data_IF_527747986401
#
_entry.id   IF_527747986401
#
_cell.length_a   1.000
_cell.length_b   1.000
_cell.length_c   1.000
_cell.angle_alpha   90.00
_cell.angle_beta   90.00
_cell.angle_gamma   90.00
#
_symmetry.space_group_name_H-M   'P 1'
#
loop_
_entity.id
_entity.type
_entity.pdbx_description
1 polymer ?
#
# COMPACT_ATOMS: atom_id res chain seq x y z
N UNK A 1 -20.22 36.68 -2.26
CA UNK A 1 -20.93 35.07 -1.74
C UNK A 1 -19.30 34.47 -2.63
N UNK A 2 -18.46 35.17 -2.82
CA UNK A 2 -17.12 34.67 -3.36
C UNK A 2 -16.26 33.08 -2.31
N UNK A 3 -16.30 33.25 -1.14
CA UNK A 3 -15.92 32.51 -0.38
C UNK A 3 -16.36 31.28 0.06
N UNK A 4 -17.77 31.13 -0.12
CA UNK A 4 -18.33 29.48 -0.35
C UNK A 4 -18.22 28.68 -1.29
N UNK A 5 -18.09 28.98 -3.13
CA UNK A 5 -17.57 28.08 -3.83
C UNK A 5 -16.38 27.21 -2.82
N UNK A 6 -14.79 28.20 -3.16
CA UNK A 6 -13.93 28.02 -2.41
C UNK A 6 -13.91 27.02 -1.86
N UNK A 7 -14.18 27.18 -0.70
CA UNK A 7 -14.92 26.23 0.50
C UNK A 7 -14.93 24.97 0.04
N UNK A 8 -16.39 25.13 -0.54
CA UNK A 8 -16.75 24.11 -1.14
C UNK A 8 -15.78 22.92 -2.21
N UNK A 9 -15.36 23.53 -2.89
CA UNK A 9 -13.88 22.91 -3.79
C UNK A 9 -12.69 22.39 -2.94
N UNK A 10 -12.68 23.35 -1.68
CA UNK A 10 -11.57 22.58 -0.99
C UNK A 10 -12.10 21.06 -0.29
N UNK A 11 -13.08 21.38 0.57
CA UNK A 11 -14.34 20.33 0.91
C UNK A 11 -14.13 18.87 0.05
N UNK A 12 -14.90 19.31 -1.55
CA UNK A 12 -14.97 18.13 -2.06
C UNK A 12 -13.24 17.49 -2.86
N UNK A 13 -12.39 18.15 -2.71
CA UNK A 13 -11.02 17.80 -2.90
C UNK A 13 -10.29 16.51 -1.60
N UNK A 14 -10.78 17.45 -0.56
CA UNK A 14 -10.54 16.34 0.76
C UNK A 14 -11.29 15.08 0.62
N UNK A 15 -12.23 15.43 0.46
CA UNK A 15 -13.09 14.51 0.38
C UNK A 15 -12.81 12.69 -0.68
N UNK A 16 -12.08 13.44 -2.37
CA UNK A 16 -11.46 12.36 -3.20
C UNK A 16 -10.59 12.16 -2.50
N UNK A 17 -9.51 12.96 -2.34
CA UNK A 17 -8.72 12.42 -1.41
C UNK A 17 -8.82 11.16 -0.43
N UNK A 18 -9.09 11.19 0.23
CA UNK A 18 -9.54 10.56 1.59
C UNK A 18 -10.62 8.98 0.62
N UNK A 19 -11.16 9.41 -0.52
CA UNK A 19 -11.74 8.43 -1.18
C UNK A 19 -10.70 7.11 -1.73
N UNK A 20 -9.87 7.74 -2.24
CA UNK A 20 -8.66 7.35 -3.56
C UNK A 20 -7.90 6.33 -2.35
N UNK A 21 -7.08 6.89 -1.19
CA UNK A 21 -6.48 6.13 -0.33
C UNK A 21 -7.41 5.22 0.52
N UNK A 22 -8.69 5.38 0.78
CA UNK A 22 -9.63 4.14 1.39
C UNK A 22 -9.80 3.12 0.37
N UNK A 23 -9.46 3.01 -1.45
CA UNK A 23 -9.69 2.36 -2.47
C UNK A 23 -8.08 1.16 -2.18
N UNK A 24 -7.08 1.46 -1.90
CA UNK A 24 -5.74 0.76 -1.53
C UNK A 24 -6.24 -0.22 -0.33
N UNK A 25 -6.84 -0.28 0.32
CA UNK A 25 -7.50 -1.14 1.31
C UNK A 25 -8.20 -2.31 0.74
N UNK A 26 -8.66 -2.23 -0.37
CA UNK A 26 -9.72 -3.55 -0.96
C UNK A 26 -8.69 -4.72 -1.92
N UNK A 27 -7.56 -3.91 -2.11
CA UNK A 27 -6.61 -5.18 -2.90
C UNK A 27 -5.60 -5.97 -1.64
N UNK A 28 -5.96 -6.90 -1.62
CA UNK A 28 -5.45 -8.08 -0.61
C UNK A 28 -3.70 -7.56 -1.07
N UNK A 29 -2.79 -6.88 -0.02
CA UNK A 29 -1.31 -7.55 -0.29
C UNK A 29 -0.90 -8.25 0.68
N UNK A 30 0.02 -9.22 -0.55
CA UNK A 30 0.77 -10.19 -0.16
C UNK A 30 1.99 -9.72 0.51
N UNK A 31 2.33 -10.58 1.84
CA UNK A 31 2.55 -10.14 3.33
C UNK A 31 3.27 -11.56 4.01
N UNK A 32 4.50 -11.03 3.87
CA UNK A 32 5.18 -12.08 5.04
C UNK A 32 5.19 -12.23 6.13
N UNK A 33 3.79 -13.18 6.47
CA UNK A 33 3.54 -13.95 8.09
C UNK A 33 4.31 -14.76 8.60
N UNK A 34 5.73 -15.10 8.01
CA UNK A 34 6.72 -16.07 8.80
C UNK A 34 8.16 -15.98 7.70
N UNK A 35 9.10 -16.81 7.65
CA UNK A 35 10.03 -16.81 7.15
C UNK A 35 10.85 -17.78 6.98
N UNK A 36 11.29 -18.31 5.85
CA UNK A 36 12.11 -19.72 5.30
C UNK A 36 13.10 -19.52 6.75
N UNK A 37 13.28 -20.66 7.42
CA UNK A 37 14.79 -20.42 8.29
C UNK A 37 16.03 -21.09 7.89
N UNK A 38 15.97 -21.96 6.40
CA UNK A 38 16.95 -22.53 5.93
C UNK A 38 17.34 -21.64 4.39
N UNK A 39 18.49 -21.59 4.09
CA UNK A 39 19.44 -20.91 3.40
C UNK A 39 18.58 -21.39 2.03
N UNK A 40 18.19 -20.55 1.03
CA UNK A 40 17.37 -21.19 -0.53
C UNK A 40 19.12 -20.58 -1.14
N UNK A 41 19.04 -21.68 -2.02
CA UNK A 41 19.86 -21.93 -3.04
C UNK A 41 19.87 -20.43 -4.32
N UNK A 42 20.66 -20.03 -4.22
CA UNK A 42 20.42 -18.77 -5.42
C UNK A 42 20.17 -19.16 -6.77
N UNK A 43 20.89 -20.45 -7.01
CA UNK A 43 20.33 -20.56 -7.96
C UNK A 43 19.20 -21.45 -8.52
N UNK A 44 18.37 -21.55 -7.47
CA UNK A 44 17.01 -21.67 -7.79
C UNK A 44 16.12 -20.95 -7.27
N UNK A 45 16.56 -19.61 -7.75
CA UNK A 45 15.50 -18.57 -7.09
C UNK A 45 15.41 -17.97 -8.86
N UNK A 46 13.92 -17.74 -8.94
CA UNK A 46 13.80 -16.79 -10.31
C UNK A 46 13.96 -15.67 -10.12
N UNK A 47 12.83 -14.78 -9.22
CA UNK A 47 12.54 -13.19 -9.02
C UNK A 47 12.66 -13.00 -6.91
N UNK A 48 13.05 -11.60 -7.37
CA UNK A 48 13.03 -11.75 -5.54
C UNK A 48 12.70 -10.05 -5.41
N UNK A 49 11.32 -9.78 -4.76
CA UNK A 49 11.07 -8.44 -4.55
C UNK A 49 10.81 -7.84 -3.32
N UNK A 50 10.47 -7.06 -2.61
CA UNK A 50 10.27 -6.60 -1.65
C UNK A 50 8.71 -6.45 -1.45
N UNK A 51 8.46 -7.02 0.22
CA UNK A 51 6.73 -6.56 0.40
C UNK A 51 6.38 -5.19 0.38
N UNK A 52 5.40 -4.81 0.52
CA UNK A 52 4.19 -3.82 0.51
C UNK A 52 4.82 -3.34 1.67
N UNK A 53 5.20 -1.58 1.90
CA UNK A 53 5.29 -1.24 3.67
C UNK A 53 4.28 -0.96 4.69
N UNK A 54 3.06 -1.26 3.71
CA UNK A 54 1.74 -1.39 4.46
C UNK A 54 2.05 -2.81 5.31
N UNK A 55 2.61 -3.49 4.78
CA UNK A 55 2.68 -4.45 5.92
C UNK A 55 3.64 -4.71 7.41
N UNK A 56 2.60 -5.22 8.42
CA UNK A 56 3.68 -4.99 9.43
C UNK A 56 4.74 -5.07 9.68
N UNK A 57 5.74 -6.40 9.09
CA UNK A 57 6.79 -6.78 9.33
C UNK A 57 7.23 -6.88 7.91
N UNK A 58 8.52 -6.20 7.76
CA UNK A 58 9.29 -6.08 6.47
C UNK A 58 9.71 -7.85 5.54
N UNK A 59 9.60 -8.10 4.42
CA UNK A 59 9.93 -9.17 4.15
C UNK A 59 10.30 -9.30 2.58
N UNK A 60 10.79 -10.17 2.37
CA UNK A 60 11.43 -9.90 0.37
C UNK A 60 10.86 -11.60 -0.21
N UNK A 61 10.14 -11.65 -1.24
CA UNK A 61 9.32 -12.85 -1.73
C UNK A 61 10.36 -13.45 -2.99
#
# INVERSE_FOLDING_TARGET
MKGSAAVLAALLLLALCSLAMAHLEGVPTSCCISYVRRPIPRNRIATVYTTSSSCANPGVM
#
